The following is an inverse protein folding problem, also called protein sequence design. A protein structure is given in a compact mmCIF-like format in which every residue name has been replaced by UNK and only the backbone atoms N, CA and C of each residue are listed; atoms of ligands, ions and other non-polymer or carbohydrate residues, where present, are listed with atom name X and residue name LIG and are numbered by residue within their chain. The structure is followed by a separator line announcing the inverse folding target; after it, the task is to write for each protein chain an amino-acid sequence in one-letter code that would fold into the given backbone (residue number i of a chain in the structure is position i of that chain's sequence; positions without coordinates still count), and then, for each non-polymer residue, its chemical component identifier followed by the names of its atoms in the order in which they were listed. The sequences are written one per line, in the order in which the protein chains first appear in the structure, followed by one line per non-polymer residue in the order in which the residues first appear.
data_IF_964566378489
#
_entry.id   IF_964566378489
#
_cell.length_a   1.000
_cell.length_b   1.000
_cell.length_c   1.000
_cell.angle_alpha   90.00
_cell.angle_beta   90.00
_cell.angle_gamma   90.00
#
_symmetry.space_group_name_H-M   'P 1'
#
loop_
_entity.id
_entity.type
_entity.pdbx_description
1 polymer ?
#
# COMPACT_ATOMS: atom_id res chain seq x y z
N UNK A 1 8.65 16.87 -12.02
CA UNK A 1 8.10 17.55 -10.64
C UNK A 1 8.50 16.69 -9.90
N UNK A 2 8.57 17.10 -8.51
CA UNK A 2 9.02 16.03 -7.11
C UNK A 2 7.38 15.38 -7.20
N UNK A 3 7.64 13.93 -7.07
CA UNK A 3 6.45 13.41 -6.49
C UNK A 3 5.85 13.93 -4.92
N UNK A 4 4.80 13.75 -4.77
CA UNK A 4 4.20 14.22 -3.40
C UNK A 4 4.03 12.55 -2.55
N UNK A 5 4.58 12.29 -1.98
CA UNK A 5 4.78 10.84 -1.32
C UNK A 5 3.94 10.89 0.05
N UNK A 6 2.80 10.23 0.52
CA UNK A 6 2.62 9.83 2.22
C UNK A 6 2.81 8.65 2.06
N UNK A 7 4.15 7.97 3.07
CA UNK A 7 4.34 6.60 3.69
C UNK A 7 2.70 6.60 4.88
N UNK A 8 2.60 5.09 4.87
CA UNK A 8 1.03 4.91 5.35
C UNK A 8 1.95 4.49 6.59
N UNK A 9 2.25 4.69 7.62
CA UNK A 9 2.98 4.92 8.72
C UNK A 9 2.38 3.62 9.84
N UNK A 10 1.63 4.04 10.95
CA UNK A 10 1.02 3.96 12.00
C UNK A 10 -0.61 4.40 11.84
N UNK A 11 -1.38 3.67 12.45
CA UNK A 11 -1.64 2.44 12.59
C UNK A 11 -1.92 1.61 11.69
N UNK A 12 -1.47 0.34 11.78
CA UNK A 12 -2.28 -0.87 11.15
C UNK A 12 -2.50 -1.56 11.75
N UNK A 13 -3.64 -2.72 11.60
CA UNK A 13 -4.16 -3.60 11.73
C UNK A 13 -3.72 -4.84 11.84
N UNK A 14 -3.00 -6.02 12.33
CA UNK A 14 -2.45 -7.19 11.98
C UNK A 14 -3.47 -8.27 12.64
N UNK A 15 -3.79 -9.03 11.31
CA UNK A 15 -4.50 -9.99 12.02
C UNK A 15 -4.39 -11.14 11.66
N UNK A 16 -3.98 -12.25 12.36
CA UNK A 16 -3.59 -13.13 11.89
C UNK A 16 -4.76 -14.26 10.95
N UNK A 17 -4.21 -14.98 10.06
CA UNK A 17 -5.22 -15.93 9.57
C UNK A 17 -5.61 -17.07 10.11
N UNK A 18 -6.53 -18.03 10.11
CA UNK A 18 -6.87 -19.22 10.53
C UNK A 18 -5.75 -20.08 11.01
N UNK A 19 -5.70 -20.18 12.20
CA UNK A 19 -4.55 -21.58 12.92
C UNK A 19 -5.41 -22.78 12.37
N UNK A 20 -4.33 -23.85 12.48
CA UNK A 20 -4.78 -25.29 12.16
C UNK A 20 -5.68 -25.67 13.75
N UNK A 21 -4.93 -25.04 15.11
CA UNK A 21 -5.53 -25.35 16.35
C UNK A 21 -6.48 -24.01 16.36
N UNK A 22 -6.68 -23.03 16.38
CA UNK A 22 -7.69 -21.66 17.04
C UNK A 22 -8.91 -22.04 17.13
N UNK A 23 -9.29 -22.72 18.43
CA UNK A 23 -10.81 -22.50 18.78
C UNK A 23 -11.50 -21.34 18.79
N UNK A 24 -10.71 -19.94 18.97
CA UNK A 24 -10.97 -19.07 19.23
C UNK A 24 -10.12 -17.46 18.06
N UNK A 25 -11.35 -16.49 17.53
CA UNK A 25 -11.02 -16.08 16.25
C UNK A 25 -9.74 -15.17 16.70
N UNK A 26 -8.62 -14.79 16.26
CA UNK A 26 -7.66 -14.29 16.33
C UNK A 26 -7.79 -12.64 16.79
N UNK A 27 -7.24 -12.55 17.91
CA UNK A 27 -7.32 -10.86 18.25
C UNK A 27 -6.48 -9.71 17.32
N UNK A 28 -7.03 -8.91 16.96
CA UNK A 28 -6.25 -7.79 16.03
C UNK A 28 -5.19 -7.21 16.24
N UNK A 29 -3.90 -7.63 16.06
CA UNK A 29 -2.56 -6.78 16.96
C UNK A 29 -2.35 -5.22 16.09
N UNK A 30 -1.54 -4.33 17.09
CA UNK A 30 -1.47 -2.89 16.06
C UNK A 30 0.07 -3.11 15.68
N UNK A 31 0.27 -2.81 14.60
CA UNK A 31 1.57 -2.70 14.20
C UNK A 31 2.03 -1.14 13.50
N UNK A 32 2.94 -0.38 13.83
CA UNK A 32 3.79 0.73 12.54
C UNK A 32 4.60 -0.10 11.92
N UNK A 33 4.35 1.24 10.11
CA UNK A 33 4.75 0.43 9.23
C UNK A 33 5.94 1.16 8.73
N UNK A 34 7.23 1.30 8.24
CA UNK A 34 7.78 -0.17 8.08
C UNK A 34 8.38 -0.23 9.73
N UNK A 35 8.36 -1.66 9.82
CA UNK A 35 8.68 -2.39 10.69
C UNK A 35 10.45 -2.84 10.86
N UNK A 36 10.62 -3.09 11.82
CA UNK A 36 12.28 -3.94 11.97
C UNK A 36 12.36 -5.44 11.70
N UNK A 37 11.42 -6.14 12.12
CA UNK A 37 10.78 -7.60 11.13
C UNK A 37 9.67 -7.74 10.84
N UNK A 38 8.77 -8.26 10.29
CA UNK A 38 7.65 -9.04 10.50
C UNK A 38 7.44 -9.60 11.52
N UNK A 39 6.19 -9.59 12.14
CA UNK A 39 5.77 -10.30 12.89
C UNK A 39 5.22 -11.05 13.26
N UNK A 40 4.80 -12.62 11.92
CA UNK A 40 3.97 -13.77 11.63
C UNK A 40 4.65 -13.97 10.35
N UNK A 41 5.62 -14.21 10.22
CA UNK A 41 6.63 -15.18 9.13
C UNK A 41 6.16 -16.20 8.64
N UNK A 42 5.20 -17.07 9.93
CA UNK A 42 5.12 -18.42 9.62
C UNK A 42 3.78 -18.90 9.44
N UNK A 43 2.60 -17.77 9.61
CA UNK A 43 1.68 -17.80 8.93
C UNK A 43 1.00 -16.59 8.22
N UNK A 44 -0.12 -17.08 6.84
CA UNK A 44 -0.81 -16.13 6.93
C UNK A 44 -1.46 -14.85 7.64
N UNK A 45 -1.94 -13.87 7.26
CA UNK A 45 -1.93 -12.84 8.25
C UNK A 45 -2.21 -11.87 7.16
N UNK A 46 -3.43 -10.78 7.55
CA UNK A 46 -3.71 -9.50 6.76
C UNK A 46 -2.94 -8.23 7.66
N UNK A 47 -2.95 -7.51 6.98
CA UNK A 47 -2.36 -6.18 7.19
C UNK A 47 -3.95 -5.59 6.70
N UNK A 48 -4.23 -4.16 7.69
CA UNK A 48 -5.41 -3.53 7.44
C UNK A 48 -5.27 -1.71 7.98
N UNK A 49 -5.43 -0.89 7.06
CA UNK A 49 -5.14 0.02 7.32
C UNK A 49 -6.14 1.59 6.61
N UNK A 50 -6.71 2.19 7.55
CA UNK A 50 -8.01 3.02 7.33
C UNK A 50 -6.80 4.72 6.28
N UNK A 51 -7.59 5.20 5.77
CA UNK A 51 -6.95 6.16 5.40
C UNK A 51 -7.35 7.27 4.88
N UNK A 52 -7.43 8.66 4.89
CA UNK A 52 -7.98 9.50 4.60
C UNK A 52 -7.72 9.91 2.85
N UNK A 53 -8.93 10.40 2.30
CA UNK A 53 -8.53 11.05 1.03
C UNK A 53 -7.59 12.20 0.87
N UNK A 54 -6.32 11.91 0.12
CA UNK A 54 -5.51 13.11 0.58
C UNK A 54 -5.99 14.14 -0.15
N UNK A 55 -6.46 15.64 1.07
CA UNK A 55 -6.76 16.70 0.55
C UNK A 55 -5.48 17.44 -0.54
N UNK A 56 -6.30 18.07 -1.37
CA UNK A 56 -5.49 18.95 -2.69
C UNK A 56 -4.79 18.18 -3.57
N UNK A 57 -5.61 17.17 -4.36
CA UNK A 57 -4.64 16.86 -5.81
C UNK A 57 -5.27 17.90 -6.93
N UNK A 58 -4.64 18.07 -7.28
CA UNK A 58 -4.84 19.09 -8.68
C UNK A 58 -5.77 17.99 -9.42
N UNK A 59 -6.48 18.82 -10.26
CA UNK A 59 -7.83 17.82 -11.46
C UNK A 59 -6.61 17.15 -12.17
N UNK A 60 -6.78 16.15 -12.63
CA UNK A 60 -6.04 15.28 -13.81
C UNK A 60 -4.49 14.54 -12.72
N UNK A 61 -4.47 14.91 -11.61
CA UNK A 61 -3.25 14.29 -11.09
C UNK A 61 -3.85 12.13 -10.78
N UNK A 62 -2.48 11.69 -10.67
CA UNK A 62 -3.00 10.17 -10.27
C UNK A 62 -2.06 10.25 -9.29
N UNK A 63 -3.13 9.38 -8.32
CA UNK A 63 -2.58 8.00 -7.25
C UNK A 63 -2.19 6.89 -7.11
N UNK A 64 -0.73 6.62 -6.90
CA UNK A 64 -0.51 5.50 -6.99
C UNK A 64 -0.31 4.58 -5.62
N UNK A 65 -0.54 3.42 -5.72
CA UNK A 65 0.08 3.00 -4.29
C UNK A 65 1.21 2.00 -4.65
N UNK A 66 2.48 2.53 -3.64
CA UNK A 66 3.79 1.96 -3.56
C UNK A 66 3.96 0.80 -2.46
N UNK A 67 3.76 -0.56 -2.41
CA UNK A 67 4.34 -1.27 -1.85
C UNK A 67 5.64 -1.94 -1.81
N UNK A 68 7.01 -2.11 -0.52
CA UNK A 68 8.26 -2.57 -1.00
C UNK A 68 8.45 -3.13 0.21
N UNK A 69 9.58 -4.26 0.34
CA UNK A 69 10.12 -4.90 1.49
C UNK A 69 8.93 -5.42 1.92
N UNK A 70 7.69 -6.03 1.28
CA UNK A 70 6.96 -6.67 2.43
C UNK A 70 6.60 -8.29 1.65
N UNK A 71 7.42 -8.89 1.92
CA UNK A 71 7.48 -10.68 1.13
C UNK A 71 6.65 -11.05 1.93
N UNK A 72 5.98 -12.06 0.82
CA UNK A 72 4.77 -12.76 0.74
C UNK A 72 3.75 -11.88 0.78
N UNK A 73 3.44 -10.91 -0.20
CA UNK A 73 2.55 -10.18 -0.28
C UNK A 73 1.63 -10.92 -1.30
N UNK A 74 0.88 -11.32 -1.35
CA UNK A 74 -0.35 -11.92 -2.33
C UNK A 74 -1.52 -11.68 -2.78
N UNK A 75 -2.28 -10.70 -2.33
CA UNK A 75 -3.04 -10.12 -2.22
C UNK A 75 -3.66 -8.29 -1.66
N UNK A 76 -3.74 -7.48 -2.76
CA UNK A 76 -4.07 -6.13 -2.18
C UNK A 76 -5.72 -5.99 -2.68
N UNK A 77 -6.30 -5.42 -1.49
CA UNK A 77 -7.69 -4.82 -2.05
C UNK A 77 -7.88 -3.22 -1.32
N UNK A 78 -8.75 -2.30 -2.02
CA UNK A 78 -9.36 -1.30 -1.63
C UNK A 78 -10.76 -1.12 -1.57
N UNK A 79 -11.27 -0.79 -0.24
CA UNK A 79 -12.50 -0.85 -0.05
C UNK A 79 -13.40 -2.21 -0.31
N UNK A 80 -12.35 -3.36 -0.34
CA UNK A 80 -13.09 -4.55 -0.59
C UNK A 80 -13.13 -4.96 -2.00
N UNK A 81 -12.49 -4.28 -2.52
CA UNK A 81 -12.11 -4.63 -4.03
C UNK A 81 -11.25 -5.33 -4.34
N UNK A 82 -10.43 -5.86 -5.27
CA UNK A 82 -9.43 -6.72 -5.51
C UNK A 82 -8.77 -5.79 -6.36
N UNK A 83 -7.54 -5.55 -6.12
CA UNK A 83 -6.42 -4.57 -6.93
C UNK A 83 -5.23 -5.84 -7.95
N UNK A 84 -5.04 -6.25 -6.64
CA UNK A 84 -3.69 -7.27 -7.29
C UNK A 84 -4.42 -8.62 -6.39
N UNK A 85 -4.53 -9.83 -7.45
CA UNK A 85 -4.28 -11.25 -6.73
C UNK A 85 -3.06 -12.19 -7.17
N UNK A 86 -2.35 -12.34 -6.97
CA UNK A 86 -1.51 -13.04 -6.83
C UNK A 86 -0.01 -12.21 -6.33
N UNK A 87 1.56 -12.99 -5.76
CA UNK A 87 2.93 -12.15 -5.92
C UNK A 87 3.29 -11.08 -6.47
N UNK A 88 3.68 -9.63 -6.34
CA UNK A 88 4.63 -8.84 -6.97
C UNK A 88 5.78 -9.79 -7.77
N UNK A 89 6.45 -9.37 -8.24
CA UNK A 89 7.74 -9.38 -8.56
C UNK A 89 8.83 -9.10 -7.64
N UNK A 90 8.62 -8.16 -6.74
CA UNK A 90 9.96 -7.62 -5.76
C UNK A 90 8.88 -6.42 -5.07
N UNK A 91 8.67 -5.06 -6.29
CA UNK A 91 8.02 -4.10 -5.45
C UNK A 91 6.61 -3.95 -6.11
N UNK A 92 5.53 -3.76 -5.44
CA UNK A 92 4.60 -3.41 -6.12
C UNK A 92 4.04 -1.86 -6.52
N UNK A 93 3.52 -1.55 -7.45
CA UNK A 93 3.32 -0.36 -7.79
C UNK A 93 1.81 -0.28 -8.50
N UNK A 94 0.92 0.46 -8.46
CA UNK A 94 -0.34 0.42 -8.92
C UNK A 94 -1.02 1.67 -8.74
N UNK A 95 -1.96 2.09 -9.86
CA UNK A 95 -2.76 3.11 -9.88
C UNK A 95 -4.21 2.74 -8.81
N UNK A 96 -4.13 3.70 -8.26
CA UNK A 96 -5.80 3.46 -7.38
C UNK A 96 -6.59 4.46 -7.99
N UNK A 97 -7.50 3.72 -8.04
CA UNK A 97 -8.70 4.53 -8.83
C UNK A 97 -9.00 5.68 -8.10
N UNK A 98 -9.41 6.82 -8.94
CA UNK A 98 -9.70 8.21 -8.85
C UNK A 98 -10.66 8.69 -7.78
N UNK A 99 -11.85 7.77 -7.53
CA UNK A 99 -13.11 8.13 -6.85
C UNK A 99 -12.72 7.75 -5.41
N UNK A 100 -11.63 7.88 -4.80
CA UNK A 100 -11.66 7.57 -3.29
C UNK A 100 -11.92 8.05 -2.23
N UNK A 101 -12.79 7.34 -1.47
CA UNK A 101 -13.64 7.85 -0.44
C UNK A 101 -13.08 8.27 0.66
N UNK A 102 -14.06 9.31 1.23
CA UNK A 102 -13.03 10.17 2.58
C UNK A 102 -12.43 9.63 3.31
N UNK A 103 -13.02 8.40 3.06
CA UNK A 103 -11.99 7.20 4.09
C UNK A 103 -12.21 5.81 3.40
N UNK A 104 -10.61 5.67 3.24
CA UNK A 104 -10.80 3.94 2.31
C UNK A 104 -9.88 3.28 3.51
N UNK A 105 -10.30 1.73 3.26
CA UNK A 105 -9.75 0.99 4.36
C UNK A 105 -8.61 0.25 2.98
N UNK A 106 -7.52 0.08 3.24
CA UNK A 106 -6.52 -0.96 2.46
C UNK A 106 -6.14 -2.18 3.21
N UNK A 107 -6.38 -3.28 2.72
CA UNK A 107 -6.15 -4.71 2.87
C UNK A 107 -4.72 -4.91 2.35
N UNK A 108 -3.85 -5.69 3.12
CA UNK A 108 -2.75 -6.73 2.12
C UNK A 108 -2.59 -7.87 2.73
N UNK A 109 -3.00 -8.79 2.17
CA UNK A 109 -2.63 -10.65 2.04
C UNK A 109 -1.35 -10.75 2.19
N UNK A 110 -0.92 -11.13 3.43
CA UNK A 110 0.14 -12.27 2.92
C UNK A 110 -0.16 -13.31 3.47
N UNK A 111 0.89 -14.58 2.24
CA UNK A 111 1.14 -15.91 2.90
C UNK A 111 2.20 -16.12 3.10
N UNK A 112 2.53 -17.31 4.28
CA UNK A 112 3.62 -17.95 4.70
C UNK A 112 4.81 -17.61 4.03
N UNK A 113 5.94 -16.64 4.18
CA UNK A 113 7.20 -16.77 3.45
C UNK A 113 8.11 -17.01 3.97
N UNK A 114 9.24 -18.43 4.04
CA UNK A 114 10.12 -18.26 4.44
C UNK A 114 11.51 -17.56 3.94
N UNK A 115 11.05 -16.67 2.73
CA UNK A 115 12.21 -15.51 2.28
C UNK A 115 12.38 -14.48 2.91
N UNK A 116 12.15 -14.43 4.22
CA UNK A 116 13.09 -13.64 5.18
C UNK A 116 14.29 -13.26 4.85
N UNK A 117 15.19 -12.42 4.23
CA UNK A 117 16.58 -12.34 4.32
C UNK A 117 16.69 -11.87 5.72
N UNK A 118 17.04 -12.61 6.98
CA UNK A 118 17.79 -12.59 8.29
C UNK A 118 18.59 -11.32 8.11
N UNK A 119 18.95 -10.61 7.28
CA UNK A 119 20.21 -10.14 7.07
C UNK A 119 19.83 -8.58 6.34
N UNK A 120 18.65 -8.34 5.51
CA UNK A 120 18.52 -7.24 4.87
C UNK A 120 18.21 -6.03 6.03
N UNK A 121 19.31 -4.82 5.95
CA UNK A 121 19.68 -3.47 6.79
C UNK A 121 17.98 -2.86 6.28
N UNK A 122 16.84 -3.42 5.13
CA UNK A 122 16.13 -2.57 4.98
C UNK A 122 14.84 -3.08 5.95
N UNK A 123 14.10 -1.60 6.20
CA UNK A 123 12.98 -1.89 6.78
C UNK A 123 11.76 -2.49 6.33
N UNK A 124 11.27 -3.39 6.95
CA UNK A 124 10.40 -4.29 6.42
C UNK A 124 8.56 -3.26 6.20
N UNK A 125 7.93 -3.59 5.23
CA UNK A 125 6.73 -3.13 4.66
C UNK A 125 6.83 -1.82 4.69
N UNK A 126 7.44 -1.20 3.47
CA UNK A 126 6.88 0.36 3.17
C UNK A 126 5.94 0.14 2.46
N UNK A 127 4.97 1.20 2.68
CA UNK A 127 3.92 1.67 2.10
C UNK A 127 4.00 2.79 1.81
N UNK A 128 3.38 3.31 0.70
CA UNK A 128 3.52 4.46 0.46
C UNK A 128 2.53 5.11 -0.76
N UNK A 129 2.04 5.54 -0.51
CA UNK A 129 0.59 6.44 -1.71
C UNK A 129 1.79 7.66 -2.41
N UNK A 130 1.78 7.53 -3.77
CA UNK A 130 2.70 8.29 -4.37
C UNK A 130 1.99 9.39 -5.32
N UNK A 131 1.79 10.41 -5.54
CA UNK A 131 0.90 11.37 -6.47
C UNK A 131 1.77 11.66 -6.97
N UNK A 132 1.27 11.67 -8.32
CA UNK A 132 1.89 12.23 -9.82
C UNK A 132 0.80 14.07 -9.82
N UNK A 133 2.22 15.09 -10.11
CA UNK A 133 1.06 16.20 -10.72
C UNK A 133 0.32 15.76 -12.57
N UNK A 134 -0.58 16.54 -12.35
CA UNK A 134 -0.83 16.10 -13.94
C UNK A 134 -0.10 16.81 -14.75
N UNK A 135 0.61 16.70 -16.23
CA UNK A 135 1.41 17.22 -16.62
C UNK A 135 0.71 18.77 -17.29
N UNK A 136 0.70 19.38 -16.65
CA UNK A 136 0.92 21.13 -16.99
C UNK A 136 0.77 21.02 -18.88
N UNK A 137 0.35 20.82 -19.46
CA UNK A 137 0.16 20.91 -21.08
C UNK A 137 0.54 22.42 -20.80
N UNK A 138 1.15 23.02 -20.86
CA UNK A 138 1.01 24.59 -20.99
C UNK A 138 2.39 24.75 -22.65
N UNK A 139 1.50 23.92 -23.55
CA UNK A 139 1.69 24.23 -25.11
C UNK A 139 1.14 25.61 -25.36
N UNK A 140 1.92 26.62 -25.04
CA UNK A 140 0.87 28.18 -25.07
C UNK A 140 1.48 28.18 -26.80
N UNK A 141 0.89 27.85 -28.23
CA UNK A 141 0.85 28.71 -28.94
C UNK A 141 0.46 30.50 -28.61
N UNK A 142 1.79 31.45 -29.15
CA UNK A 142 1.53 32.36 -29.16
C UNK A 142 0.36 32.18 -30.52
N UNK A 143 -0.48 33.48 -30.72
CA UNK A 143 -0.99 33.68 -32.23
C UNK A 143 -0.02 34.88 -32.52
N UNK A 144 -0.67 34.60 -34.03
CA UNK A 144 0.40 35.02 -35.24
C UNK A 144 0.33 36.84 -34.89
N UNK A 145 1.20 37.65 -34.71
CA UNK A 145 1.33 39.63 -34.59
C UNK A 145 0.49 39.15 -35.87
N UNK A 146 -0.12 39.77 -36.66
CA UNK A 146 -0.48 41.05 -37.81
C UNK A 146 0.53 42.10 -37.26
#
# INVERSE_FOLDING_TARGET
MPDHLIRLRGPWELLPGPGPDADAPPSPSRLDLPADSPPLALRPCRLRRRFGRPLRLPPGSSCRLRVEHLPGLVRVALNGRILVDGPPDSTLELPLPDDLLPRNLLELTLAPSAAIPSASSLPWGVVTLVFEAADSVDGRSPPPRR
#
